data_IF_323964780602
#
_entry.id   IF_323964780602
#
_cell.length_a   1.000
_cell.length_b   1.000
_cell.length_c   1.000
_cell.angle_alpha   90.00
_cell.angle_beta   90.00
_cell.angle_gamma   90.00
#
_symmetry.space_group_name_H-M   'P 1'
#
loop_
_entity.id
_entity.type
_entity.pdbx_description
1 polymer ?
#
# COMPACT_ATOMS: atom_id res chain seq x y z
N UNK A 1 -9.48 8.61 5.00
CA UNK A 1 -8.86 7.86 4.20
C UNK A 1 -9.28 6.32 5.08
N UNK A 2 -10.07 5.83 3.87
CA UNK A 2 -10.81 4.63 4.99
C UNK A 2 -10.27 3.52 4.51
N UNK A 3 -10.24 2.82 5.78
CA UNK A 3 -10.20 0.83 5.53
C UNK A 3 -10.33 0.36 4.78
N UNK A 4 -10.07 0.07 3.78
CA UNK A 4 -10.27 -0.41 2.15
C UNK A 4 -10.99 -1.83 2.87
N UNK A 5 -11.68 -3.04 2.57
CA UNK A 5 -12.88 -3.33 3.05
C UNK A 5 -11.60 -4.99 2.30
N UNK A 6 -10.63 -4.41 1.48
CA UNK A 6 -9.69 -5.70 0.59
C UNK A 6 -8.60 -5.59 2.03
N UNK A 7 -8.08 -4.91 2.62
CA UNK A 7 -7.33 -4.87 3.80
C UNK A 7 -8.33 -6.12 4.89
N UNK A 8 -9.00 -5.77 5.12
CA UNK A 8 -9.49 -7.01 6.10
C UNK A 8 -10.02 -7.89 5.38
N UNK A 9 -10.46 -8.26 4.40
CA UNK A 9 -10.40 -9.60 3.15
C UNK A 9 -8.84 -10.11 3.76
N UNK A 10 -8.19 -9.49 3.26
CA UNK A 10 -6.67 -10.25 3.24
C UNK A 10 -6.54 -11.12 4.72
N UNK A 11 -6.73 -9.99 5.66
CA UNK A 11 -6.79 -10.76 6.85
C UNK A 11 -7.55 -11.75 7.14
N UNK A 12 -8.32 -11.43 6.62
CA UNK A 12 -9.48 -13.20 7.17
C UNK A 12 -9.09 -14.40 5.85
N UNK A 13 -8.52 -13.89 4.71
CA UNK A 13 -7.88 -15.07 3.68
C UNK A 13 -5.83 -15.56 4.72
N UNK A 14 -5.92 -14.55 5.56
CA UNK A 14 -4.89 -15.35 6.19
C UNK A 14 -4.67 -16.37 6.91
N UNK A 15 -6.27 -16.52 7.62
CA UNK A 15 -6.44 -17.62 7.96
C UNK A 15 -6.63 -18.83 7.48
N UNK A 16 -6.49 -18.86 6.40
CA UNK A 16 -6.28 -20.42 5.71
C UNK A 16 -4.89 -20.79 5.31
N UNK A 17 -4.13 -19.62 5.20
CA UNK A 17 -2.23 -19.60 5.56
C UNK A 17 -2.14 -20.78 6.76
N UNK A 18 -3.30 -20.28 8.00
CA UNK A 18 -2.67 -21.27 9.38
C UNK A 18 -2.50 -22.89 9.38
N UNK A 19 -3.44 -23.36 7.71
CA UNK A 19 -3.48 -24.71 8.22
C UNK A 19 -2.44 -25.19 7.03
N UNK A 20 -1.49 -24.36 6.58
CA UNK A 20 -0.71 -25.02 5.20
C UNK A 20 0.94 -25.37 6.30
N UNK A 21 0.82 -26.10 5.78
CA UNK A 21 2.44 -26.63 5.77
C UNK A 21 2.84 -26.88 4.78
N UNK A 22 4.27 -26.39 4.95
CA UNK A 22 5.66 -27.29 3.53
C UNK A 22 5.66 -28.28 3.99
N UNK A 23 6.54 -29.00 2.66
CA UNK A 23 7.36 -30.05 2.94
C UNK A 23 8.61 -30.31 3.27
N UNK A 24 8.80 -28.86 3.76
CA UNK A 24 10.36 -28.59 4.49
C UNK A 24 10.55 -27.25 5.64
N UNK A 25 11.10 -27.23 6.00
CA UNK A 25 11.44 -25.86 6.87
C UNK A 25 11.83 -24.58 6.05
N UNK A 26 11.83 -24.39 5.11
CA UNK A 26 12.58 -23.44 4.27
C UNK A 26 10.85 -22.94 3.47
N UNK A 27 10.13 -23.71 3.17
CA UNK A 27 9.20 -23.36 2.60
C UNK A 27 7.91 -23.37 3.93
N UNK A 28 7.62 -23.64 4.92
CA UNK A 28 7.44 -22.99 6.60
C UNK A 28 7.62 -21.71 6.70
N UNK A 29 9.03 -21.51 6.68
CA UNK A 29 9.50 -20.07 6.66
C UNK A 29 8.83 -19.40 5.91
N UNK A 30 8.39 -19.42 4.40
CA UNK A 30 8.36 -18.76 3.66
C UNK A 30 7.24 -18.25 3.64
N UNK A 31 5.84 -19.48 4.10
CA UNK A 31 4.42 -19.63 4.68
C UNK A 31 4.09 -18.42 5.72
N UNK A 32 5.60 -18.49 6.43
CA UNK A 32 4.92 -17.49 7.58
C UNK A 32 5.47 -16.15 7.34
N UNK A 33 6.70 -15.40 6.38
CA UNK A 33 6.58 -14.37 5.56
C UNK A 33 5.58 -14.01 5.30
N UNK A 34 4.88 -14.81 4.24
CA UNK A 34 3.62 -14.26 3.62
C UNK A 34 2.48 -14.04 4.46
N UNK A 35 2.18 -14.95 5.43
CA UNK A 35 1.05 -14.64 6.91
C UNK A 35 1.06 -13.44 7.18
N UNK A 36 2.59 -13.19 7.87
CA UNK A 36 2.97 -11.86 8.30
C UNK A 36 3.03 -10.37 7.78
N UNK A 37 3.00 -10.81 6.30
CA UNK A 37 3.36 -9.55 5.10
C UNK A 37 1.64 -9.26 4.83
N UNK A 38 1.11 -10.20 4.87
CA UNK A 38 -0.94 -9.83 4.87
C UNK A 38 -1.25 -9.25 5.45
N UNK A 39 -0.71 -9.02 6.71
CA UNK A 39 -1.46 -8.18 8.01
C UNK A 39 -0.79 -6.44 7.68
N UNK A 40 0.10 -6.48 7.00
CA UNK A 40 1.04 -4.64 7.10
C UNK A 40 -0.31 -3.91 6.51
N UNK A 41 -0.64 -4.21 5.51
CA UNK A 41 -1.47 -3.22 4.69
C UNK A 41 -3.43 -2.60 5.82
N UNK A 42 -3.23 -3.27 6.33
CA UNK A 42 -4.15 -2.97 7.60
C UNK A 42 -3.47 -2.18 8.42
N UNK A 43 -2.52 -3.05 9.14
CA UNK A 43 -1.40 -2.26 10.07
C UNK A 43 -1.26 -1.01 9.50
N UNK A 44 -0.91 -0.51 8.37
CA UNK A 44 -0.28 0.58 7.89
C UNK A 44 -1.53 1.65 7.98
N UNK A 45 -2.36 1.20 7.86
CA UNK A 45 -3.95 2.27 7.75
C UNK A 45 -4.47 2.64 8.70
N UNK A 46 -3.97 1.90 9.88
CA UNK A 46 -4.57 1.83 11.32
C UNK A 46 -3.24 2.83 11.54
N UNK A 47 -2.30 2.76 11.65
CA UNK A 47 -1.30 3.54 12.32
C UNK A 47 -1.34 5.04 11.62
N UNK A 48 -1.59 5.17 10.39
CA UNK A 48 -1.85 6.31 9.60
C UNK A 48 -3.28 7.19 9.98
N UNK A 49 -4.10 6.33 10.73
CA UNK A 49 -5.08 6.88 11.75
C UNK A 49 -4.97 6.87 12.93
N UNK A 50 -3.52 6.98 13.22
CA UNK A 50 -3.25 7.02 14.70
C UNK A 50 -3.62 5.75 15.92
N UNK A 51 -3.97 4.95 15.15
CA UNK A 51 -4.68 3.48 16.34
C UNK A 51 -3.17 2.57 15.80
N UNK A 52 -2.87 2.12 17.40
CA UNK A 52 -2.00 0.74 16.80
C UNK A 52 -3.06 -0.68 16.19
N UNK A 53 -1.87 -0.31 14.81
CA UNK A 53 -2.17 -1.48 13.70
C UNK A 53 -2.19 -3.12 14.10
N UNK A 54 -1.54 -3.63 15.75
CA UNK A 54 -1.72 -4.78 15.90
C UNK A 54 -2.80 -5.13 16.56
N UNK A 55 -3.48 -3.79 17.72
CA UNK A 55 -4.83 -3.99 18.38
C UNK A 55 -5.76 -4.57 17.10
N UNK A 56 -5.87 -3.76 15.53
CA UNK A 56 -7.08 -3.44 14.71
C UNK A 56 -6.82 -4.85 13.99
N UNK A 57 -5.39 -5.22 13.87
CA UNK A 57 -5.74 -6.51 13.03
C UNK A 57 -5.84 -7.87 13.54
N UNK A 58 -5.29 -7.93 15.15
CA UNK A 58 -5.79 -8.84 16.00
C UNK A 58 -7.51 -8.97 15.90
N UNK A 59 -8.27 -7.74 16.46
CA UNK A 59 -10.11 -7.53 16.37
C UNK A 59 -10.03 -8.34 15.15
N UNK A 60 -9.74 -7.80 14.12
CA UNK A 60 -10.36 -7.88 12.78
C UNK A 60 -9.83 -9.87 12.23
N UNK A 61 -8.64 -10.34 12.86
CA UNK A 61 -8.52 -11.73 12.77
C UNK A 61 -9.79 -12.71 13.50
N UNK A 62 -10.06 -12.16 14.94
CA UNK A 62 -10.97 -12.59 15.96
C UNK A 62 -12.40 -12.59 15.56
N UNK A 63 -12.63 -11.95 14.80
CA UNK A 63 -13.95 -12.02 14.21
C UNK A 63 -14.53 -12.89 13.07
N UNK A 64 -16.10 -13.33 13.18
CA UNK A 64 -16.16 -14.93 12.40
C UNK A 64 -16.94 -14.22 11.33
N UNK A 65 -17.11 -13.22 11.37
CA UNK A 65 -17.73 -12.57 9.97
C UNK A 65 -17.02 -11.52 9.30
N UNK A 66 -17.00 -11.74 7.74
CA UNK A 66 -16.43 -11.88 6.95
C UNK A 66 -16.31 -10.34 6.40
N UNK A 67 -17.17 -9.49 6.44
CA UNK A 67 -17.12 -7.87 6.16
C UNK A 67 -17.20 -7.19 7.22
N UNK A 68 -16.83 -7.67 8.77
CA UNK A 68 -16.49 -7.05 9.62
C UNK A 68 -14.80 -6.19 9.42
N UNK A 69 -14.89 -5.14 9.82
CA UNK A 69 -13.30 -4.20 9.38
C UNK A 69 -13.35 -3.20 10.82
N UNK A 70 -12.55 -2.22 10.35
CA UNK A 70 -11.83 -0.85 10.83
C UNK A 70 -12.19 0.22 10.31
N UNK A 71 -13.25 1.10 10.46
CA UNK A 71 -13.24 2.20 9.79
C UNK A 71 -12.04 3.42 10.32
N UNK A 72 -11.13 3.63 9.59
CA UNK A 72 -9.67 4.05 9.67
C UNK A 72 -10.39 5.93 10.07
N UNK A 73 -12.10 6.27 9.61
CA UNK A 73 -12.33 7.74 9.59
C UNK A 73 -12.99 7.81 10.59
N UNK A 74 -14.19 7.19 11.29
CA UNK A 74 -14.67 7.45 12.11
C UNK A 74 -14.08 6.58 13.49
N UNK A 75 -12.77 5.48 13.33
CA UNK A 75 -12.00 5.42 14.31
C UNK A 75 -12.94 3.63 15.03
N UNK A 76 -14.31 3.22 14.33
CA UNK A 76 -15.16 2.39 14.53
C UNK A 76 -14.99 1.20 14.06
N UNK A 77 -15.24 -0.41 14.28
CA UNK A 77 -15.42 -0.96 14.56
C UNK A 77 -16.65 -1.59 13.63
N UNK A 78 -16.85 -2.43 12.65
CA UNK A 78 -18.30 -3.07 11.92
C UNK A 78 -18.21 -3.15 10.98
N UNK A 79 -19.12 -3.44 10.35
CA UNK A 79 -19.57 -4.32 8.91
C UNK A 79 -19.10 -3.24 7.79
N UNK A 80 -18.22 -3.23 7.25
CA UNK A 80 -17.11 -2.48 6.09
C UNK A 80 -18.51 -2.33 5.04
N UNK A 81 -19.68 -3.08 4.55
CA UNK A 81 -20.61 -2.80 3.70
C UNK A 81 -21.73 -1.97 3.99
N UNK A 82 -21.96 -2.41 5.25
CA UNK A 82 -23.18 -0.85 5.62
C UNK A 82 -22.45 0.63 5.51
N UNK A 83 -21.03 0.53 5.93
CA UNK A 83 -20.23 2.10 6.05
C UNK A 83 -20.18 2.17 4.65
N UNK A 84 -20.31 1.40 3.35
CA UNK A 84 -19.92 1.88 2.24
C UNK A 84 -18.98 1.37 1.52
N UNK A 85 -17.90 0.90 2.26
CA UNK A 85 -16.31 0.71 2.00
C UNK A 85 -16.21 -0.43 1.58
N UNK A 86 -16.11 -0.31 0.34
CA UNK A 86 -16.52 -1.50 -0.95
C UNK A 86 -14.74 -1.36 -2.01
N UNK A 87 -14.14 -2.06 -1.92
CA UNK A 87 -13.47 -2.40 -3.19
C UNK A 87 -13.53 -3.33 -4.09
N UNK A 88 -13.32 -2.96 -4.77
CA UNK A 88 -13.23 -3.70 -6.76
C UNK A 88 -11.81 -4.76 -6.20
N UNK A 89 -12.57 -6.51 -5.90
CA UNK A 89 -11.58 -7.59 -5.82
C UNK A 89 -10.92 -7.61 -7.08
N UNK A 90 -11.31 -6.87 -8.01
CA UNK A 90 -9.72 -7.05 -9.48
C UNK A 90 -8.45 -6.17 -8.81
N UNK A 91 -8.44 -5.16 -8.23
CA UNK A 91 -7.91 -3.74 -7.58
C UNK A 91 -6.92 -5.00 -6.47
N UNK A 92 -7.52 -5.64 -5.69
CA UNK A 92 -6.38 -6.38 -4.58
C UNK A 92 -6.25 -7.44 -5.39
N UNK A 93 -6.42 -8.32 -6.27
CA UNK A 93 -5.89 -9.51 -6.73
C UNK A 93 -4.58 -8.59 -7.38
N UNK A 94 -5.05 -7.62 -8.40
CA UNK A 94 -3.82 -7.32 -8.77
C UNK A 94 -2.32 -6.59 -8.04
N UNK A 95 -3.22 -5.67 -7.09
CA UNK A 95 -1.82 -5.35 -5.86
C UNK A 95 -0.93 -6.61 -5.31
N UNK A 96 -1.90 -7.49 -5.14
CA UNK A 96 -1.20 -8.97 -4.35
C UNK A 96 -0.14 -9.85 -5.62
N UNK A 97 -0.77 -10.28 -6.90
CA UNK A 97 0.03 -10.45 -7.93
C UNK A 97 0.88 -9.47 -8.39
N UNK A 98 1.44 -8.25 -8.07
CA UNK A 98 2.59 -7.56 -8.24
C UNK A 98 3.58 -7.11 -7.54
N UNK A 99 2.85 -7.17 -5.99
CA UNK A 99 3.53 -7.03 -5.11
C UNK A 99 3.97 -8.23 -4.84
N UNK A 100 3.64 -9.62 -5.07
CA UNK A 100 4.55 -11.11 -4.86
C UNK A 100 5.36 -11.57 -5.84
N UNK A 101 5.47 -10.62 -7.17
CA UNK A 101 6.00 -10.79 -8.09
C UNK A 101 7.30 -10.13 -8.32
N UNK A 102 7.15 -8.92 -7.65
CA UNK A 102 8.38 -7.63 -7.42
C UNK A 102 9.14 -8.34 -6.31
N UNK A 103 8.48 -8.99 -4.90
CA UNK A 103 9.26 -9.28 -3.70
C UNK A 103 9.89 -10.72 -3.92
N UNK A 104 9.60 -11.69 -5.00
CA UNK A 104 9.90 -12.54 -5.60
C UNK A 104 11.55 -12.59 -6.39
N UNK A 105 11.21 -11.41 -6.96
CA UNK A 105 12.27 -10.73 -7.92
C UNK A 105 13.72 -10.36 -6.70
N UNK A 106 13.09 -9.76 -5.92
CA UNK A 106 13.84 -8.82 -5.13
C UNK A 106 15.01 -10.01 -4.17
N UNK A 107 14.12 -11.13 -3.84
CA UNK A 107 14.64 -12.50 -2.94
C UNK A 107 15.80 -12.83 -3.38
N UNK A 108 15.45 -13.03 -5.27
CA UNK A 108 16.41 -14.12 -5.75
C UNK A 108 17.19 -12.28 -6.22
N UNK A 109 17.88 -11.75 -6.34
CA UNK A 109 18.77 -10.87 -6.50
C UNK A 109 19.50 -10.91 -5.73
N UNK A 110 21.05 -10.99 -5.65
CA UNK A 110 21.85 -10.30 -4.50
C UNK A 110 22.27 -8.72 -4.51
N UNK A 111 22.05 -7.69 -5.11
CA UNK A 111 22.61 -6.38 -5.15
C UNK A 111 20.87 -5.69 -5.85
N UNK A 112 20.72 -4.81 -5.30
CA UNK A 112 20.00 -3.82 -6.54
C UNK A 112 20.24 -2.65 -6.48
N UNK A 113 20.84 -1.66 -7.94
CA UNK A 113 21.37 -0.83 -8.03
C UNK A 113 20.19 0.67 -8.31
N UNK A 114 20.67 1.51 -7.43
CA UNK A 114 19.38 2.28 -7.71
C UNK A 114 20.04 3.92 -7.58
N UNK A 115 19.43 5.42 -8.37
CA UNK A 115 20.10 6.18 -7.77
C UNK A 115 20.09 6.69 -6.47
N UNK A 116 20.73 7.44 -6.37
CA UNK A 116 21.42 8.01 -4.94
C UNK A 116 20.56 9.10 -4.80
N UNK A 117 19.61 9.17 -3.47
CA UNK A 117 18.65 10.41 -3.18
C UNK A 117 19.44 11.57 -3.46
N UNK A 118 18.49 12.33 -4.45
CA UNK A 118 18.94 13.99 -4.44
C UNK A 118 18.40 14.54 -2.55
N UNK A 119 19.70 15.39 -2.84
CA UNK A 119 19.72 16.17 -1.33
C UNK A 119 18.72 17.46 -1.61
N UNK A 120 17.56 17.33 -0.16
CA UNK A 120 16.70 18.44 -0.43
C UNK A 120 17.30 19.90 -0.98
N UNK A 121 17.19 20.20 -2.26
CA UNK A 121 17.18 21.31 -2.24
C UNK A 121 17.81 21.76 -3.40
N UNK A 122 18.92 20.66 -4.44
CA UNK A 122 19.38 20.82 -5.00
C UNK A 122 18.69 20.37 -6.81
N UNK A 123 17.23 20.34 -6.85
CA UNK A 123 16.59 20.29 -7.78
C UNK A 123 15.47 21.04 -7.78
N UNK A 124 15.73 22.85 -7.85
CA UNK A 124 14.72 23.79 -8.13
C UNK A 124 15.37 24.46 -9.34
N UNK A 125 15.43 23.65 -10.55
CA UNK A 125 15.42 24.65 -12.01
C UNK A 125 13.86 24.04 -12.65
N UNK A 126 13.13 25.44 -12.67
CA UNK A 126 11.98 25.32 -13.42
C UNK A 126 12.52 24.90 -15.29
N UNK A 127 12.10 24.26 -15.78
CA UNK A 127 12.43 24.56 -16.83
C UNK A 127 11.82 26.02 -17.83
N UNK A 128 13.08 26.41 -18.05
CA UNK A 128 12.91 27.92 -18.69
C UNK A 128 12.30 28.12 -19.51
N UNK A 129 10.91 28.83 -19.63
CA UNK A 129 10.15 29.36 -20.46
C UNK A 129 10.82 29.84 -21.68
N UNK A 130 10.57 29.71 -22.90
CA UNK A 130 11.65 30.17 -23.61
C UNK A 130 10.96 31.94 -23.76
N UNK A 131 12.25 32.35 -23.96
CA UNK A 131 12.27 34.30 -23.74
C UNK A 131 11.55 34.66 -25.22
N UNK A 132 10.13 35.01 -25.19
CA UNK A 132 9.93 35.56 -26.16
C UNK A 132 9.89 37.04 -26.16
N UNK A 133 11.37 37.24 -26.30
CA UNK A 133 11.92 38.47 -26.21
C UNK A 133 11.93 38.86 -27.93
N UNK A 134 11.24 39.98 -27.92
CA UNK A 134 11.89 40.78 -29.53
C UNK A 134 10.49 41.08 -30.20
N UNK A 135 9.75 41.87 -30.04
CA UNK A 135 8.76 42.63 -30.64
C UNK A 135 8.90 44.06 -30.23
N UNK A 136 9.96 44.98 -30.35
CA UNK A 136 10.42 46.53 -29.80
C UNK A 136 10.71 47.30 -31.16
N UNK A 137 10.32 48.07 -32.20
CA UNK A 137 10.76 49.07 -33.13
C UNK A 137 9.78 48.96 -33.91
N UNK A 138 9.24 50.42 -33.34
CA UNK A 138 8.79 50.85 -34.60
C UNK A 138 8.38 52.40 -33.96
N UNK A 139 9.06 53.45 -33.91
CA UNK A 139 8.77 54.78 -33.28
C UNK A 139 9.45 55.35 -33.55
N UNK A 140 9.21 56.09 -34.50
CA UNK A 140 9.90 57.45 -35.67
C UNK A 140 9.23 57.88 -36.34
N UNK A 141 8.43 59.25 -36.32
CA UNK A 141 8.74 60.22 -36.76
C UNK A 141 7.36 61.06 -36.75
N UNK A 142 7.75 62.58 -36.50
CA UNK A 142 7.18 64.07 -36.43
C UNK A 142 6.72 64.02 -35.29
#
# INVERSE_FOLDING_TARGET
MCCSNWSTALVQAGKSLEKLKGENPDQDAGIAIVRRAIEAPLRQIAENAGVDGAVVAGKVRESKDTSFGFNAQTEEYGDMFKYGVIDPAKVTRTAMEDASSVAGLLITTEAMVADKPEKPGAGGGAPGMPDMGGMGGMGGMM
#
